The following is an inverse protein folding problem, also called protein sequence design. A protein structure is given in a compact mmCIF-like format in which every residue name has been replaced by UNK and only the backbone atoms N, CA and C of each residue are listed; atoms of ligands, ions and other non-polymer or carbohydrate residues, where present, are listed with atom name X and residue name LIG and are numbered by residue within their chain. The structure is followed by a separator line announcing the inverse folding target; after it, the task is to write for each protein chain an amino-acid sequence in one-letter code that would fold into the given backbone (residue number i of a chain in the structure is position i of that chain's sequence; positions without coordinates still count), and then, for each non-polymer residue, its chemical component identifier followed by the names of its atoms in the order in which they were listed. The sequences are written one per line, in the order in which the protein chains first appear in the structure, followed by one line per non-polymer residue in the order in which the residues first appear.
data_IF_838232768633
#
_entry.id   IF_838232768633
#
_cell.length_a   1.000
_cell.length_b   1.000
_cell.length_c   1.000
_cell.angle_alpha   90.00
_cell.angle_beta   90.00
_cell.angle_gamma   90.00
#
_symmetry.space_group_name_H-M   'P 1'
#
loop_
_entity.id
_entity.type
_entity.pdbx_description
1 polymer ?
#
# COMPACT_ATOMS: atom_id res chain seq x y z
N UNK A 1 -19.23 22.99 2.32
CA UNK A 1 -18.53 22.71 1.83
C UNK A 1 -18.14 21.40 1.74
N UNK A 2 -17.57 21.02 0.20
CA UNK A 2 -17.35 20.06 -0.54
C UNK A 2 -16.10 19.54 0.01
N UNK A 3 -15.91 18.82 1.05
CA UNK A 3 -14.47 18.29 1.15
C UNK A 3 -13.56 17.97 -0.10
N UNK A 4 -13.00 18.80 -0.76
CA UNK A 4 -11.73 18.76 -1.58
C UNK A 4 -10.77 16.96 -1.62
N UNK A 5 -11.65 15.95 -2.22
CA UNK A 5 -11.38 14.45 -2.94
C UNK A 5 -9.82 14.74 -2.80
N UNK A 6 -8.88 14.36 -2.32
CA UNK A 6 -7.25 14.05 -1.98
C UNK A 6 -7.16 12.29 -2.72
N UNK A 7 -6.37 12.04 -3.94
CA UNK A 7 -6.57 10.89 -4.44
C UNK A 7 -5.49 10.62 -3.78
N UNK A 8 -5.07 9.42 -3.27
CA UNK A 8 -4.01 8.70 -2.84
C UNK A 8 -4.15 7.20 -3.46
N UNK A 9 -2.45 6.57 -3.30
CA UNK A 9 -2.31 5.61 -3.67
C UNK A 9 -1.34 4.84 -2.78
N UNK A 10 -1.64 3.72 -2.38
CA UNK A 10 -0.56 2.55 -1.63
C UNK A 10 0.03 2.00 -2.55
N UNK A 11 1.82 1.98 -2.61
CA UNK A 11 2.27 0.54 -3.18
C UNK A 11 3.25 -0.06 -2.23
N UNK A 12 3.15 -1.12 -2.20
CA UNK A 12 3.76 -2.08 -1.98
C UNK A 12 4.81 -2.83 -2.96
N UNK A 13 6.05 -2.59 -2.30
CA UNK A 13 7.30 -2.98 -4.19
C UNK A 13 8.16 -4.00 -3.21
N UNK A 14 6.88 -5.69 -3.36
CA UNK A 14 7.85 -7.21 -2.99
C UNK A 14 8.93 -7.11 -3.97
N UNK A 15 9.48 -8.23 -3.99
CA UNK A 15 10.75 -9.02 -4.63
C UNK A 15 10.14 -9.73 -6.05
N UNK A 16 8.92 -9.85 -5.93
CA UNK A 16 8.20 -10.32 -6.82
C UNK A 16 7.55 -9.51 -7.49
N UNK A 17 6.58 -9.20 -6.97
CA UNK A 17 5.09 -8.29 -7.23
C UNK A 17 5.00 -7.43 -6.58
N UNK A 18 4.88 -5.87 -7.25
CA UNK A 18 4.22 -4.60 -7.09
C UNK A 18 2.90 -4.41 -6.73
N UNK A 19 2.37 -4.35 -5.56
CA UNK A 19 0.93 -4.21 -5.58
C UNK A 19 0.53 -2.49 -5.15
N UNK A 20 -0.66 -2.49 -5.76
CA UNK A 20 -0.86 -0.99 -6.09
C UNK A 20 -2.32 -1.04 -5.79
N UNK A 21 -2.89 0.05 -4.39
CA UNK A 21 -4.12 0.57 -4.26
C UNK A 21 -3.87 1.81 -4.46
N UNK A 22 -5.11 1.98 -5.74
CA UNK A 22 -5.34 3.33 -6.15
C UNK A 22 -6.64 3.91 -5.40
N UNK A 23 -6.78 5.03 -5.16
CA UNK A 23 -7.86 5.98 -4.97
C UNK A 23 -7.85 7.29 -5.31
N UNK A 24 -8.46 7.11 -6.77
CA UNK A 24 -8.21 8.28 -7.65
C UNK A 24 -10.01 9.32 -7.40
N UNK A 25 -10.75 8.74 -7.03
CA UNK A 25 -11.93 9.20 -6.58
C UNK A 25 -13.25 8.87 -5.28
N UNK A 26 -13.72 9.23 -4.54
CA UNK A 26 -14.61 8.85 -3.17
C UNK A 26 -14.98 7.54 -3.60
N UNK A 27 -14.89 6.15 -3.01
CA UNK A 27 -14.97 5.22 -2.68
C UNK A 27 -13.72 4.39 -2.12
N UNK A 28 -14.15 2.81 -2.20
CA UNK A 28 -12.81 1.85 -1.86
C UNK A 28 -11.80 1.67 -2.96
N UNK A 29 -10.80 1.74 -2.73
CA UNK A 29 -9.59 1.60 -3.72
C UNK A 29 -9.98 0.39 -4.73
N UNK A 30 -9.17 0.38 -5.76
CA UNK A 30 -8.95 -0.67 -6.83
C UNK A 30 -7.02 -0.87 -6.81
N UNK A 31 -7.17 -2.40 -6.10
CA UNK A 31 -5.98 -3.34 -6.64
C UNK A 31 -5.76 -3.66 -7.79
N UNK A 32 -4.17 -3.14 -7.97
CA UNK A 32 -3.36 -3.72 -8.93
C UNK A 32 -2.35 -4.98 -8.79
N UNK A 33 -1.80 -5.84 -9.04
CA UNK A 33 -0.81 -6.51 -9.20
C UNK A 33 -0.13 -6.79 -10.51
N UNK A 34 1.28 -6.28 -10.01
CA UNK A 34 2.23 -6.45 -11.50
C UNK A 34 3.43 -6.58 -10.96
N UNK A 35 3.74 -6.85 -12.16
CA UNK A 35 5.76 -7.87 -11.75
C UNK A 35 6.69 -6.83 -11.44
N UNK A 36 7.26 -7.01 -10.50
CA UNK A 36 8.20 -5.94 -10.24
C UNK A 36 9.18 -5.58 -11.43
N UNK A 37 9.90 -6.63 -11.83
CA UNK A 37 10.41 -6.65 -13.41
C UNK A 37 9.93 -5.45 -14.27
N UNK A 38 8.67 -5.50 -14.21
CA UNK A 38 7.85 -4.34 -14.74
C UNK A 38 7.68 -3.03 -14.53
N UNK A 39 8.53 -2.05 -14.12
CA UNK A 39 8.51 -0.98 -13.20
C UNK A 39 7.77 0.20 -14.42
N UNK A 40 7.99 -0.28 -15.73
CA UNK A 40 7.25 1.07 -16.67
C UNK A 40 5.84 0.58 -16.22
N UNK A 41 5.41 -0.48 -15.90
CA UNK A 41 3.74 -0.56 -16.31
C UNK A 41 3.55 -0.23 -14.58
N UNK A 42 4.12 -0.20 -13.20
CA UNK A 42 4.16 0.31 -12.43
C UNK A 42 3.82 1.74 -12.23
N UNK A 43 4.79 2.51 -13.05
CA UNK A 43 5.16 3.85 -13.37
C UNK A 43 3.55 4.29 -14.03
N UNK A 44 3.01 3.69 -14.96
CA UNK A 44 1.79 3.72 -15.60
C UNK A 44 0.76 3.98 -15.29
N UNK A 45 0.49 3.27 -14.08
CA UNK A 45 -0.26 2.92 -13.44
C UNK A 45 -0.35 3.63 -11.90
N UNK A 46 0.38 4.85 -11.66
CA UNK A 46 0.83 5.73 -10.87
C UNK A 46 0.70 7.02 -11.39
N UNK A 47 0.31 6.97 -12.64
CA UNK A 47 0.72 8.40 -13.01
C UNK A 47 -0.53 9.50 -12.74
N UNK A 48 -1.58 8.83 -12.91
CA UNK A 48 -2.82 9.32 -12.69
C UNK A 48 -2.99 9.84 -11.24
N UNK A 49 -2.28 9.10 -10.21
CA UNK A 49 -1.92 9.67 -8.69
C UNK A 49 -0.80 10.25 -8.48
N UNK A 50 -0.07 11.19 -9.57
CA UNK A 50 1.10 12.14 -9.07
C UNK A 50 0.71 13.55 -8.60
N UNK A 51 -0.64 13.86 -8.48
CA UNK A 51 -1.41 14.89 -7.65
C UNK A 51 -2.15 14.55 -6.92
N UNK A 52 -1.34 13.35 -6.04
CA UNK A 52 -1.50 12.65 -4.56
C UNK A 52 -0.54 12.58 -3.26
N UNK A 53 -0.95 12.02 -2.50
CA UNK A 53 0.17 11.06 -1.69
C UNK A 53 0.62 9.57 -2.19
N UNK A 54 1.61 9.46 -2.17
CA UNK A 54 1.78 8.11 -2.55
C UNK A 54 2.16 7.40 -1.08
N UNK A 55 2.08 6.44 -0.52
CA UNK A 55 2.66 5.74 0.43
C UNK A 55 3.38 4.49 -0.30
N UNK A 56 4.33 4.31 0.08
CA UNK A 56 5.42 3.37 -0.12
C UNK A 56 5.87 2.35 0.65
N UNK A 57 5.54 1.36 0.74
CA UNK A 57 6.60 -0.06 1.25
C UNK A 57 7.14 -1.03 0.60
N UNK A 58 7.88 -2.29 1.67
CA UNK A 58 8.86 -2.73 0.53
C UNK A 58 9.88 -2.34 0.64
N UNK A 59 10.62 -3.77 -0.08
CA UNK A 59 12.59 -3.27 -0.21
C UNK A 59 12.38 -2.75 -1.49
N UNK A 60 11.84 -2.85 -2.92
CA UNK A 60 11.81 -2.15 -3.80
C UNK A 60 11.24 -0.82 -4.44
N UNK A 61 11.34 -0.45 -3.19
CA UNK A 61 10.98 1.07 -2.95
C UNK A 61 11.51 2.07 -3.63
N UNK A 62 12.94 1.83 -3.79
CA UNK A 62 14.03 3.00 -4.23
C UNK A 62 14.26 3.78 -5.17
N UNK A 63 13.79 3.01 -6.25
CA UNK A 63 14.06 3.51 -7.72
C UNK A 63 12.23 4.95 -8.01
N UNK A 64 11.63 3.96 -7.09
CA UNK A 64 10.08 4.43 -7.72
C UNK A 64 10.30 6.36 -6.51
N UNK A 65 11.08 6.23 -5.34
CA UNK A 65 11.25 7.60 -4.67
C UNK A 65 12.20 8.27 -5.19
N UNK A 66 13.05 8.50 -6.24
CA UNK A 66 13.58 9.02 -6.71
C UNK A 66 13.20 9.57 -8.21
N UNK A 67 12.02 8.93 -8.60
CA UNK A 67 10.85 9.38 -9.75
C UNK A 67 9.84 10.06 -9.49
N UNK A 68 9.65 9.95 -8.16
CA UNK A 68 8.50 10.45 -7.56
C UNK A 68 8.60 11.76 -6.38
N UNK A 69 9.64 11.92 -6.11
CA UNK A 69 10.21 12.91 -5.25
C UNK A 69 10.04 14.26 -5.76
N UNK A 70 10.00 14.63 -7.38
CA UNK A 70 9.40 15.67 -7.87
C UNK A 70 8.51 15.99 -8.22
N UNK A 71 6.95 15.26 -7.85
CA UNK A 71 6.15 15.49 -8.17
C UNK A 71 5.21 15.18 -7.21
N UNK A 72 5.09 14.06 -6.16
CA UNK A 72 3.82 13.92 -5.33
C UNK A 72 4.98 13.70 -3.42
N UNK A 73 4.18 13.79 -2.50
CA UNK A 73 4.67 13.16 -1.25
C UNK A 73 4.70 11.72 -1.22
N UNK A 74 6.02 11.59 -1.07
CA UNK A 74 6.24 10.25 -1.08
C UNK A 74 6.27 9.70 0.36
N UNK A 75 5.50 8.87 1.15
CA UNK A 75 5.95 8.44 2.51
C UNK A 75 6.22 7.42 2.55
N UNK A 76 7.20 7.13 2.88
CA UNK A 76 8.06 5.56 3.30
C UNK A 76 7.24 5.22 4.61
N UNK A 77 6.84 4.22 4.26
CA UNK A 77 5.96 3.24 5.24
C UNK A 77 6.69 2.08 5.84
N UNK A 78 6.93 1.73 7.07
CA UNK A 78 7.57 0.04 7.15
C UNK A 78 6.91 -0.67 7.02
N UNK A 79 7.19 -1.98 6.23
CA UNK A 79 6.17 -2.87 5.55
C UNK A 79 5.48 -3.93 6.67
N UNK A 80 5.66 -4.24 8.04
CA UNK A 80 5.09 -4.52 8.87
C UNK A 80 3.84 -3.93 9.35
N UNK A 81 4.32 -2.49 9.58
CA UNK A 81 3.36 -1.10 9.52
C UNK A 81 2.09 -1.49 8.76
N UNK A 82 2.60 -1.36 7.45
CA UNK A 82 1.42 -1.73 6.19
C UNK A 82 0.76 -2.37 6.46
N UNK A 83 1.58 -3.89 6.65
CA UNK A 83 0.53 -4.65 6.95
C UNK A 83 -0.54 -5.07 7.86
N UNK A 84 0.08 -4.78 8.88
CA UNK A 84 -1.04 -4.34 10.39
C UNK A 84 -2.11 -3.72 9.93
N UNK A 85 -1.56 -2.28 9.57
CA UNK A 85 -3.04 -1.79 9.18
C UNK A 85 -3.56 -1.95 8.22
N UNK A 86 -3.41 -2.48 6.87
CA UNK A 86 -4.00 -2.77 5.62
C UNK A 86 -5.09 -3.75 5.98
N UNK A 87 -4.14 -4.52 7.17
CA UNK A 87 -4.96 -6.10 6.94
C UNK A 87 -6.17 -6.08 8.02
N UNK A 88 -6.01 -4.80 8.73
CA UNK A 88 -6.96 -4.48 9.91
C UNK A 88 -8.35 -4.01 8.75
N UNK A 89 -7.68 -3.07 8.05
CA UNK A 89 -8.93 -2.38 7.57
C UNK A 89 -9.77 -3.04 6.56
N UNK A 90 -9.17 -4.11 5.69
CA UNK A 90 -10.34 -4.84 5.08
C UNK A 90 -10.40 -5.89 6.24
N UNK A 91 -10.23 -7.07 7.13
CA UNK A 91 -10.88 -7.13 8.03
C UNK A 91 -12.14 -6.55 8.70
N UNK A 92 -12.17 -5.27 8.74
CA UNK A 92 -13.52 -4.16 9.37
C UNK A 92 -14.07 -4.27 7.89
N UNK A 93 -13.97 -4.25 6.80
CA UNK A 93 -14.45 -4.66 5.41
C UNK A 93 -15.53 -5.77 5.54
N UNK A 94 -14.82 -6.61 5.83
CA UNK A 94 -15.45 -7.98 5.57
C UNK A 94 -16.29 -8.65 6.99
N UNK A 95 -16.69 -7.59 7.78
CA UNK A 95 -17.53 -7.62 8.67
C UNK A 95 -17.30 -8.89 10.13
N UNK A 96 -15.87 -8.76 9.43
CA UNK A 96 -15.16 -9.77 10.78
C UNK A 96 -14.59 -8.73 11.77
N UNK A 97 -14.98 -8.39 12.45
CA UNK A 97 -14.47 -7.09 13.71
C UNK A 97 -13.39 -8.16 14.62
N UNK A 98 -12.18 -8.04 14.18
CA UNK A 98 -10.81 -8.74 15.05
C UNK A 98 -10.91 -7.52 16.11
N UNK A 99 -11.44 -7.28 17.14
CA UNK A 99 -11.34 -6.38 18.13
C UNK A 99 -9.88 -7.48 18.81
N UNK A 100 -10.15 -8.84 18.58
CA UNK A 100 -8.91 -10.04 19.36
C UNK A 100 -7.45 -9.79 18.59
N UNK A 101 -6.55 -9.78 18.99
CA UNK A 101 -5.21 -10.05 18.00
C UNK A 101 -5.35 -11.02 17.58
N UNK A 102 -4.21 -10.93 16.42
CA UNK A 102 -4.46 -12.30 15.47
C UNK A 102 -2.85 -12.29 14.98
N UNK A 103 -2.79 -13.09 14.79
CA UNK A 103 -1.27 -13.79 13.81
C UNK A 103 -1.72 -13.49 12.51
N UNK A 104 -1.06 -12.40 11.96
CA UNK A 104 -0.90 -12.23 10.54
C UNK A 104 0.59 -13.12 9.96
N UNK A 105 0.25 -13.64 8.62
CA UNK A 105 1.68 -15.09 8.23
C UNK A 105 0.89 -14.93 6.65
N UNK A 106 2.04 -13.49 6.37
CA UNK A 106 2.54 -13.29 5.03
C UNK A 106 3.26 -13.93 4.34
N UNK A 107 2.56 -14.78 3.03
CA UNK A 107 3.06 -15.66 2.31
C UNK A 107 3.18 -15.38 1.08
N UNK A 108 4.70 -14.96 0.61
CA UNK A 108 4.85 -14.25 -0.69
C UNK A 108 6.20 -14.75 -0.70
N UNK A 109 7.17 -14.15 -1.36
CA UNK A 109 8.73 -15.18 -1.94
C UNK A 109 9.05 -15.47 -0.52
N UNK A 110 9.41 -14.72 0.56
CA UNK A 110 9.12 -15.29 1.92
C UNK A 110 7.84 -15.72 2.06
N UNK A 111 8.25 -16.82 3.46
CA UNK A 111 7.31 -16.43 4.49
C UNK A 111 7.67 -15.13 5.36
N UNK A 112 6.82 -14.37 6.03
CA UNK A 112 6.84 -13.92 7.84
C UNK A 112 5.86 -13.33 8.31
N UNK A 113 6.06 -13.59 10.04
CA UNK A 113 4.50 -13.91 10.22
C UNK A 113 5.31 -12.50 11.60
N UNK A 114 3.58 -11.98 12.16
CA UNK A 114 4.17 -10.72 13.07
C UNK A 114 2.17 -11.15 13.88
N UNK A 115 2.20 -10.73 15.18
CA UNK A 115 1.04 -10.84 15.66
C UNK A 115 1.01 -9.29 15.32
N UNK A 116 -0.32 -9.31 15.59
CA UNK A 116 -1.14 -7.66 15.43
C UNK A 116 -2.17 -7.55 16.56
N UNK A 117 -1.76 -6.94 17.51
CA UNK A 117 -3.05 -6.77 18.60
C UNK A 117 -3.30 -5.34 18.93
N UNK A 118 -3.04 -4.84 18.03
CA UNK A 118 -3.38 -3.23 18.41
C UNK A 118 -2.97 -2.21 18.80
N UNK A 119 -1.44 -2.68 19.72
CA UNK A 119 -0.71 -2.01 20.23
C UNK A 119 0.32 -1.85 19.58
N UNK A 120 0.67 -0.70 18.55
CA UNK A 120 1.50 -0.63 17.44
C UNK A 120 1.70 -0.90 16.10
N UNK A 121 2.46 0.04 15.19
CA UNK A 121 3.40 -0.40 14.38
C UNK A 121 4.21 1.19 14.64
#
# INVERSE_FOLDING_TARGET
MSQNFHPACGVDMGATLAKVALRLEPGPPEFRLLPVEDLESVLRVLDGAQRGTLGLTGGGGAELVNRFARSSSVLKVNEFAAWGSGARALLRHSAADLEAPFLLVSVGTGTSAMLVDGMSV
#
